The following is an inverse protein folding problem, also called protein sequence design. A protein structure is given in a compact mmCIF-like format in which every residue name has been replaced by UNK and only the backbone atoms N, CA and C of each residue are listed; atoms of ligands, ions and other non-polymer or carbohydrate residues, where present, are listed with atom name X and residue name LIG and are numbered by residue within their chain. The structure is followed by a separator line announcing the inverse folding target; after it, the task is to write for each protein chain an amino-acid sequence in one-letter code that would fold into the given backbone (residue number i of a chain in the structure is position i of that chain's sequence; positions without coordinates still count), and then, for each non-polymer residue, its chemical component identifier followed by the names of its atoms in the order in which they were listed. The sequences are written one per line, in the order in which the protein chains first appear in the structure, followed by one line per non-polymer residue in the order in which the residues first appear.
data_IF_262201168235
#
_entry.id   IF_262201168235
#
_cell.length_a   1.000
_cell.length_b   1.000
_cell.length_c   1.000
_cell.angle_alpha   90.00
_cell.angle_beta   90.00
_cell.angle_gamma   90.00
#
_symmetry.space_group_name_H-M   'P 1'
#
loop_
_entity.id
_entity.type
_entity.pdbx_description
1 polymer ?
#
# COMPACT_ATOMS: atom_id res chain seq x y z
N UNK A 1 0.36 -38.43 -8.58
CA UNK A 1 0.24 -37.56 -8.75
C UNK A 1 -0.29 -36.75 -7.52
N UNK A 2 0.74 -35.39 -6.93
CA UNK A 2 -0.11 -34.76 -5.84
C UNK A 2 0.86 -33.61 -5.84
N UNK A 3 0.07 -32.57 -5.47
CA UNK A 3 0.94 -30.85 -6.18
C UNK A 3 2.71 -30.62 -4.98
N UNK A 4 3.43 -30.28 -5.73
CA UNK A 4 4.41 -29.17 -5.56
C UNK A 4 4.14 -28.11 -6.40
N UNK A 5 4.28 -27.06 -5.53
CA UNK A 5 3.60 -25.66 -6.29
C UNK A 5 3.39 -24.27 -4.93
N UNK A 6 4.01 -24.99 -3.63
CA UNK A 6 3.54 -23.79 -2.60
C UNK A 6 4.51 -23.77 -2.03
N UNK A 7 6.13 -23.83 -1.82
CA UNK A 7 7.18 -23.72 -1.14
C UNK A 7 8.10 -22.75 -1.67
N UNK A 8 8.07 -22.18 -2.62
CA UNK A 8 8.83 -21.20 -3.44
C UNK A 8 8.51 -19.98 -3.50
N UNK A 9 7.16 -19.55 -2.74
CA UNK A 9 6.60 -18.17 -1.93
C UNK A 9 7.21 -18.03 -0.75
N UNK A 10 7.33 -19.11 0.12
CA UNK A 10 7.87 -18.45 1.44
C UNK A 10 9.34 -18.42 1.73
N UNK A 11 9.87 -18.57 1.10
CA UNK A 11 11.13 -18.75 0.64
C UNK A 11 11.59 -17.55 -0.05
N UNK A 12 10.50 -16.98 -0.86
CA UNK A 12 10.90 -15.73 -1.57
C UNK A 12 10.91 -14.26 -0.87
N UNK A 13 9.24 -14.41 0.35
CA UNK A 13 9.36 -13.42 1.30
C UNK A 13 10.07 -13.36 2.11
N UNK A 14 10.65 -14.45 2.90
CA UNK A 14 12.63 -14.46 3.77
C UNK A 14 13.53 -14.10 3.10
N UNK A 15 13.22 -14.13 1.56
CA UNK A 15 14.43 -13.86 1.06
C UNK A 15 14.39 -12.05 0.48
N UNK A 16 13.49 -11.57 0.68
CA UNK A 16 12.98 -10.17 0.58
C UNK A 16 13.09 -9.57 1.71
N UNK A 17 12.86 -9.80 3.20
CA UNK A 17 12.63 -9.95 4.32
C UNK A 17 14.29 -9.94 4.82
N UNK A 18 15.43 -10.92 4.17
CA UNK A 18 16.52 -10.68 4.41
C UNK A 18 17.25 -9.64 3.46
N UNK A 19 17.01 -9.09 2.69
CA UNK A 19 17.75 -8.09 1.58
C UNK A 19 17.95 -7.27 2.01
N UNK A 20 16.25 -6.88 2.94
CA UNK A 20 15.80 -5.16 3.55
C UNK A 20 16.78 -4.95 4.70
N UNK A 21 17.12 -6.07 5.44
CA UNK A 21 18.30 -6.10 6.32
C UNK A 21 19.37 -6.14 6.21
N UNK A 22 20.05 -5.99 4.93
CA UNK A 22 21.53 -6.34 4.81
C UNK A 22 21.92 -5.11 3.86
N UNK A 23 21.46 -3.62 4.50
CA UNK A 23 22.17 -2.31 4.05
C UNK A 23 23.47 -1.78 5.38
N UNK A 24 22.74 -2.62 6.17
CA UNK A 24 24.35 -2.59 7.75
C UNK A 24 25.12 -2.89 8.18
N UNK A 25 25.28 -4.21 7.28
CA UNK A 25 26.59 -5.33 7.92
C UNK A 25 28.16 -5.31 6.79
N UNK A 26 28.76 -4.69 7.49
CA UNK A 26 30.37 -5.21 6.48
C UNK A 26 30.71 -6.39 5.88
N UNK A 27 31.17 -6.35 4.71
CA UNK A 27 31.51 -7.41 3.69
C UNK A 27 31.54 -8.87 3.75
N UNK A 28 32.61 -8.44 5.02
CA UNK A 28 33.05 -9.57 5.40
C UNK A 28 32.95 -10.71 6.55
N UNK A 29 31.49 -10.16 6.64
CA UNK A 29 30.67 -10.82 7.83
C UNK A 29 29.71 -11.53 7.16
N UNK A 30 29.37 -11.14 5.93
CA UNK A 30 28.33 -11.69 5.10
C UNK A 30 28.61 -13.08 4.61
N UNK A 31 29.52 -13.14 4.21
CA UNK A 31 29.72 -14.68 3.76
C UNK A 31 30.01 -16.11 4.19
N UNK A 32 30.44 -15.59 5.67
CA UNK A 32 30.26 -16.80 7.15
C UNK A 32 28.78 -16.95 7.65
N UNK A 33 28.10 -16.36 7.83
CA UNK A 33 26.53 -16.05 8.13
C UNK A 33 25.45 -16.71 6.80
N UNK A 34 25.89 -16.84 5.85
CA UNK A 34 24.82 -17.03 4.91
C UNK A 34 25.53 -18.82 4.39
N UNK A 35 26.93 -19.08 4.74
CA UNK A 35 27.23 -20.31 4.72
C UNK A 35 26.80 -21.60 5.84
N UNK A 36 26.46 -20.85 6.73
CA UNK A 36 25.78 -21.73 8.66
C UNK A 36 24.66 -21.55 8.36
N UNK A 37 23.82 -20.75 7.44
CA UNK A 37 22.41 -21.04 6.81
C UNK A 37 21.86 -22.14 6.00
N UNK A 38 23.03 -22.46 4.88
CA UNK A 38 23.00 -23.22 3.73
C UNK A 38 23.36 -23.86 4.19
N UNK A 39 23.88 -24.62 5.13
CA UNK A 39 24.47 -25.82 5.98
C UNK A 39 23.57 -26.72 6.78
N UNK A 40 22.48 -26.06 6.84
CA UNK A 40 21.46 -26.56 7.95
C UNK A 40 20.53 -27.16 7.18
N UNK A 41 20.76 -28.52 6.25
CA UNK A 41 19.68 -29.26 6.40
C UNK A 41 18.87 -30.29 7.14
N UNK A 42 18.04 -29.47 7.45
CA UNK A 42 16.79 -29.62 8.67
C UNK A 42 15.42 -29.39 8.12
N UNK A 43 14.91 -30.88 7.68
CA UNK A 43 13.56 -30.88 6.82
C UNK A 43 12.37 -31.38 8.09
N UNK A 44 12.61 -30.16 8.53
CA UNK A 44 11.49 -29.29 9.82
C UNK A 44 11.44 -28.31 9.86
N UNK A 45 10.38 -27.38 9.12
CA UNK A 45 10.48 -25.67 10.50
C UNK A 45 10.19 -25.89 11.43
N UNK A 46 11.38 -26.39 12.09
CA UNK A 46 11.29 -25.99 13.44
C UNK A 46 10.78 -24.54 13.21
N UNK A 47 9.72 -24.31 14.16
CA UNK A 47 9.50 -22.99 14.88
C UNK A 47 10.23 -21.93 15.52
N UNK A 48 11.45 -21.90 14.82
CA UNK A 48 12.47 -21.00 15.77
C UNK A 48 13.00 -19.85 14.92
N UNK A 49 12.20 -20.11 13.80
CA UNK A 49 12.99 -18.60 12.99
C UNK A 49 11.71 -17.22 13.13
N UNK A 50 11.08 -17.81 13.65
CA UNK A 50 9.95 -16.67 14.02
C UNK A 50 10.20 -16.51 15.47
N UNK A 51 11.19 -15.30 15.60
CA UNK A 51 11.28 -14.46 16.76
C UNK A 51 10.02 -13.33 16.61
N UNK A 52 8.85 -14.15 16.34
CA UNK A 52 7.49 -13.30 16.12
C UNK A 52 7.01 -14.41 16.62
N UNK A 53 7.22 -15.11 17.92
CA UNK A 53 6.35 -15.75 18.97
C UNK A 53 5.94 -15.18 20.00
N UNK A 54 5.33 -14.39 20.21
CA UNK A 54 4.77 -13.90 21.38
C UNK A 54 5.52 -12.65 22.31
N UNK A 55 6.75 -12.23 21.80
CA UNK A 55 7.51 -11.39 22.53
C UNK A 55 8.57 -10.49 22.41
N UNK A 56 8.24 -9.99 20.56
CA UNK A 56 8.82 -9.11 19.89
C UNK A 56 7.59 -7.99 20.00
N UNK A 57 8.33 -6.66 20.60
CA UNK A 57 7.26 -5.32 20.29
C UNK A 57 7.27 -4.64 19.07
N UNK A 58 6.86 -5.58 18.39
CA UNK A 58 6.49 -5.24 16.45
C UNK A 58 5.10 -4.72 16.70
N UNK A 59 4.00 -4.49 17.76
CA UNK A 59 3.07 -4.14 17.45
C UNK A 59 3.02 -2.29 18.39
N UNK A 60 4.69 -2.05 18.10
CA UNK A 60 5.47 -0.72 18.30
C UNK A 60 5.49 -0.02 16.88
N UNK A 61 5.63 -1.32 15.93
CA UNK A 61 5.79 -0.85 14.45
C UNK A 61 4.70 0.29 13.74
N UNK A 62 5.04 1.60 13.72
CA UNK A 62 3.84 2.41 13.30
C UNK A 62 4.16 2.79 11.58
N UNK A 63 5.06 2.71 10.94
CA UNK A 63 5.56 2.55 9.37
C UNK A 63 6.23 1.89 9.23
N UNK A 64 5.78 1.33 7.71
CA UNK A 64 6.80 0.24 7.23
C UNK A 64 7.13 1.08 5.13
N UNK A 65 8.29 1.79 5.28
CA UNK A 65 8.66 2.40 3.84
C UNK A 65 9.57 0.95 2.79
N UNK A 66 8.99 0.95 1.78
CA UNK A 66 9.63 0.04 0.69
C UNK A 66 9.36 0.76 -0.47
N UNK A 67 9.37 1.93 -0.67
CA UNK A 67 9.44 2.75 -1.64
C UNK A 67 11.01 2.52 -2.30
N UNK A 68 11.25 3.32 -3.46
CA UNK A 68 12.31 3.46 -4.23
C UNK A 68 12.84 1.66 -4.57
N UNK A 69 11.63 0.44 -4.90
CA UNK A 69 12.08 -0.60 -5.16
C UNK A 69 11.83 -1.00 -6.30
N UNK A 70 12.13 -1.96 -6.71
CA UNK A 70 11.52 -2.92 -7.90
C UNK A 70 10.63 -3.90 -7.59
N UNK A 71 9.59 -3.81 -7.01
CA UNK A 71 8.23 -4.96 -6.56
C UNK A 71 7.39 -4.57 -7.66
N UNK A 72 7.27 -5.74 -8.25
CA UNK A 72 6.11 -5.89 -9.28
C UNK A 72 4.46 -6.14 -8.68
N UNK A 73 4.76 -6.85 -6.96
CA UNK A 73 3.30 -7.51 -6.60
C UNK A 73 3.56 -7.09 -4.85
N UNK A 74 2.57 -6.61 -4.50
CA UNK A 74 2.44 -6.87 -3.07
C UNK A 74 2.06 -8.50 -2.74
N UNK A 75 3.12 -9.03 -2.27
CA UNK A 75 2.40 -10.39 -1.74
C UNK A 75 1.34 -10.62 -0.86
N UNK A 76 0.29 -11.57 -1.10
CA UNK A 76 -0.86 -11.75 -0.07
C UNK A 76 -0.52 -11.82 1.41
N UNK A 77 1.01 -12.91 1.52
CA UNK A 77 0.96 -13.05 3.19
C UNK A 77 1.48 -12.32 3.82
N UNK A 78 1.86 -10.61 3.07
CA UNK A 78 2.35 -9.22 3.30
C UNK A 78 1.27 -8.46 3.49
N UNK A 79 0.42 -8.52 3.18
CA UNK A 79 -0.85 -7.98 3.69
C UNK A 79 -1.36 -8.71 4.89
N UNK A 80 -1.24 -10.36 4.96
CA UNK A 80 -2.41 -10.59 6.11
C UNK A 80 -1.25 -10.47 7.54
N UNK A 81 -0.30 -10.23 7.47
CA UNK A 81 0.97 -10.17 8.41
C UNK A 81 0.65 -8.38 8.78
N UNK A 82 1.23 -7.93 7.94
CA UNK A 82 1.07 -6.55 8.42
C UNK A 82 -0.48 -5.87 8.91
N UNK A 83 -1.11 -6.51 8.06
CA UNK A 83 -2.88 -6.14 8.13
C UNK A 83 -2.99 -6.64 9.85
N UNK A 84 -2.60 -7.28 10.54
CA UNK A 84 -2.47 -7.72 12.20
C UNK A 84 -1.72 -7.05 12.70
N UNK A 85 -1.24 -6.10 12.70
CA UNK A 85 -0.11 -5.14 13.25
C UNK A 85 -1.21 -4.24 13.75
N UNK A 86 -1.37 -3.90 14.84
CA UNK A 86 -2.36 -3.10 15.41
C UNK A 86 -1.46 -1.91 15.46
N UNK A 87 -0.36 -1.55 15.37
CA UNK A 87 0.52 -0.45 15.26
C UNK A 87 0.85 0.42 13.97
N UNK A 88 0.08 -0.21 13.01
CA UNK A 88 1.16 -0.13 12.05
C UNK A 88 0.10 1.38 11.26
N UNK A 89 0.66 2.91 11.00
CA UNK A 89 -0.21 3.59 10.52
C UNK A 89 0.17 4.38 9.05
N UNK A 90 1.47 3.61 8.47
CA UNK A 90 2.22 4.01 7.64
C UNK A 90 2.35 2.71 6.40
N UNK A 91 2.15 2.99 5.43
CA UNK A 91 2.71 2.13 4.16
C UNK A 91 2.76 2.96 3.11
N UNK A 92 4.58 3.00 2.53
CA UNK A 92 4.75 3.51 1.63
C UNK A 92 5.07 2.39 0.64
N UNK A 93 4.76 2.19 -0.50
CA UNK A 93 5.28 1.34 -1.62
C UNK A 93 5.48 2.28 -2.85
N UNK A 94 5.69 3.57 -2.96
CA UNK A 94 5.58 4.62 -4.01
C UNK A 94 7.03 3.90 -5.25
N UNK A 95 6.67 4.59 -6.18
CA UNK A 95 8.13 4.29 -6.82
C UNK A 95 8.80 3.25 -7.07
N UNK A 96 7.99 2.52 -7.35
CA UNK A 96 8.29 0.71 -7.73
C UNK A 96 7.58 0.24 -9.09
N UNK A 97 7.58 -1.15 -9.57
CA UNK A 97 6.76 -1.36 -10.92
C UNK A 97 5.70 -2.41 -10.39
N UNK A 98 5.14 -2.03 -9.31
CA UNK A 98 3.86 -2.94 -8.97
C UNK A 98 2.57 -2.78 -10.20
N UNK A 99 1.98 -3.98 -10.48
CA UNK A 99 1.03 -4.03 -11.78
C UNK A 99 -0.26 -4.29 -11.23
N UNK A 100 -1.09 -4.78 -12.09
CA UNK A 100 -2.54 -5.26 -11.45
C UNK A 100 -3.31 -4.29 -10.98
N UNK A 101 -4.33 -4.71 -9.83
CA UNK A 101 -5.00 -4.21 -9.53
C UNK A 101 -4.56 -3.88 -7.77
N UNK A 102 -5.07 -3.30 -6.94
CA UNK A 102 -4.80 -2.95 -5.70
C UNK A 102 -5.03 -3.74 -4.83
N UNK A 103 -4.33 -4.44 -3.74
CA UNK A 103 -4.64 -5.23 -3.17
C UNK A 103 -5.73 -4.96 -2.02
N UNK A 104 -6.53 -6.15 -1.39
CA UNK A 104 -7.78 -5.99 -0.48
C UNK A 104 -6.60 -5.40 0.90
N UNK A 105 -7.15 -4.39 1.62
CA UNK A 105 -6.40 -3.31 2.95
C UNK A 105 -7.40 -4.14 4.33
N UNK A 106 -7.82 -5.21 3.87
CA UNK A 106 -8.88 -5.92 5.55
C UNK A 106 -7.93 -5.85 6.37
N UNK A 107 -7.90 -5.53 7.77
CA UNK A 107 -6.93 -5.64 8.96
C UNK A 107 -5.94 -4.46 9.17
N UNK A 108 -5.87 -3.35 8.12
CA UNK A 108 -5.02 -2.14 8.50
C UNK A 108 -5.89 -0.75 8.80
N UNK A 109 -6.76 -1.58 9.85
CA UNK A 109 -7.67 -0.45 10.52
C UNK A 109 -7.33 0.62 10.79
N UNK A 110 -5.81 0.79 11.13
CA UNK A 110 -5.54 2.29 12.06
C UNK A 110 -4.62 2.85 10.96
N UNK A 111 -4.54 2.10 9.57
CA UNK A 111 -4.10 2.74 8.90
C UNK A 111 -4.10 4.23 8.13
N UNK A 112 -3.33 5.70 8.29
CA UNK A 112 -3.81 6.74 8.59
C UNK A 112 -2.79 7.35 7.07
N UNK A 113 -1.80 6.77 6.72
CA UNK A 113 -0.86 7.14 5.21
C UNK A 113 -0.82 5.74 4.31
N UNK A 114 -1.45 5.93 3.16
CA UNK A 114 -0.87 4.77 2.42
C UNK A 114 -0.45 5.46 1.38
N UNK A 115 0.78 5.17 0.65
CA UNK A 115 0.96 5.42 -0.77
C UNK A 115 1.57 4.99 -1.84
N UNK A 116 1.00 4.24 -3.01
CA UNK A 116 1.54 4.05 -3.83
C UNK A 116 1.08 4.44 -5.21
N UNK A 117 2.09 6.24 -4.79
CA UNK A 117 2.08 6.65 -6.10
C UNK A 117 3.91 6.19 -7.03
N UNK A 118 3.52 6.38 -8.62
CA UNK A 118 4.60 5.94 -9.41
C UNK A 118 4.92 4.49 -9.13
N UNK A 119 3.80 3.56 -9.53
CA UNK A 119 3.63 2.39 -10.10
C UNK A 119 2.95 2.46 -11.49
N UNK A 120 3.18 0.73 -11.43
CA UNK A 120 2.20 0.75 -12.78
C UNK A 120 0.68 -0.15 -12.33
N UNK A 121 -0.02 0.33 -11.16
CA UNK A 121 -1.68 -0.49 -10.39
C UNK A 121 -2.35 -0.14 -12.02
N UNK A 122 -3.29 -0.36 -12.05
CA UNK A 122 -4.61 -0.25 -12.62
C UNK A 122 -5.65 -0.97 -12.27
N UNK A 123 -6.52 -0.63 -13.71
CA UNK A 123 -8.26 -1.08 -13.31
C UNK A 123 -8.74 0.00 -12.71
N UNK A 124 -10.05 -0.32 -12.35
CA UNK A 124 -10.91 0.78 -11.20
C UNK A 124 -10.52 0.47 -10.06
N UNK A 125 -10.60 1.86 -9.11
CA UNK A 125 -10.31 1.67 -7.25
C UNK A 125 -11.62 1.40 -7.05
N UNK A 126 -11.99 0.17 -6.15
CA UNK A 126 -13.02 -0.49 -5.79
C UNK A 126 -13.25 -0.62 -4.36
N UNK A 127 -14.24 -1.71 -3.90
CA UNK A 127 -14.28 -2.30 -2.55
C UNK A 127 -13.17 -2.29 -1.70
N UNK A 128 -11.69 -2.63 -1.86
CA UNK A 128 -10.84 -2.83 -1.81
C UNK A 128 -9.92 -1.98 -0.49
N UNK A 129 -10.26 -0.63 -0.62
CA UNK A 129 -10.14 -0.17 0.66
C UNK A 129 -11.21 0.36 1.82
N UNK A 130 -12.11 -0.82 1.91
CA UNK A 130 -13.08 -0.91 3.11
C UNK A 130 -12.55 -0.90 4.11
N UNK A 131 -11.66 -1.58 4.30
CA UNK A 131 -10.91 -1.94 5.98
C UNK A 131 -10.09 -0.45 5.91
N UNK A 132 -10.18 0.09 5.45
CA UNK A 132 -9.31 1.58 5.47
C UNK A 132 -9.95 2.69 6.41
N UNK A 133 -10.05 2.49 7.68
CA UNK A 133 -11.44 3.28 8.51
C UNK A 133 -10.62 4.93 8.99
N UNK A 134 -9.24 4.40 9.31
CA UNK A 134 -8.57 5.41 9.51
C UNK A 134 -7.68 6.52 8.87
N UNK A 135 -7.90 6.33 7.35
CA UNK A 135 -7.09 6.60 6.59
C UNK A 135 -7.28 8.42 6.35
N UNK A 136 -6.13 8.94 6.84
CA UNK A 136 -6.05 10.60 6.28
C UNK A 136 -5.50 10.93 4.84
N UNK A 137 -4.22 10.18 4.41
CA UNK A 137 -3.49 10.53 3.29
C UNK A 137 -3.50 8.90 2.38
N UNK A 138 -4.55 9.15 1.31
CA UNK A 138 -4.27 8.21 -0.04
C UNK A 138 -3.87 8.95 -0.97
N UNK A 139 -2.48 8.57 -1.34
CA UNK A 139 -1.74 8.95 -2.58
C UNK A 139 -1.46 7.36 -3.59
N UNK A 140 -2.38 7.82 -4.75
CA UNK A 140 -2.37 6.99 -5.84
C UNK A 140 -1.94 7.32 -7.18
N UNK A 141 -1.47 8.74 -7.24
CA UNK A 141 -0.88 9.38 -8.30
C UNK A 141 -0.04 8.85 -9.12
N UNK A 142 0.51 9.07 -10.59
CA UNK A 142 1.24 8.07 -11.65
C UNK A 142 1.12 6.71 -11.42
N UNK A 143 -0.16 6.24 -11.77
CA UNK A 143 -0.41 5.01 -12.19
C UNK A 143 -1.52 4.78 -13.32
N UNK A 144 -1.82 3.80 -13.63
CA UNK A 144 -2.59 3.28 -14.87
C UNK A 144 -4.06 3.35 -14.35
N UNK A 145 -4.89 3.74 -12.81
CA UNK A 145 -5.98 3.47 -12.81
C UNK A 145 -7.35 4.33 -14.17
N UNK A 146 -8.24 3.27 -14.11
CA UNK A 146 -9.12 3.83 -15.33
C UNK A 146 -10.27 4.07 -14.70
N UNK A 147 -11.34 4.13 -15.39
CA UNK A 147 -12.74 4.11 -14.93
C UNK A 147 -13.20 5.45 -14.26
N UNK A 148 -14.45 5.71 -13.69
CA UNK A 148 -14.84 6.73 -12.80
C UNK A 148 -13.83 7.24 -11.77
N UNK A 149 -13.24 8.36 -11.33
CA UNK A 149 -13.51 8.36 -9.46
C UNK A 149 -14.11 7.98 -8.63
N UNK A 150 -13.82 7.07 -8.06
CA UNK A 150 -14.70 6.09 -7.05
C UNK A 150 -15.43 7.37 -6.19
N UNK A 151 -16.77 6.87 -5.88
CA UNK A 151 -17.61 7.46 -4.84
C UNK A 151 -17.38 7.21 -2.84
N UNK A 152 -16.62 5.96 -3.48
CA UNK A 152 -16.44 5.60 -1.91
C UNK A 152 -14.67 5.46 -2.03
N UNK A 153 -14.13 5.84 -1.15
CA UNK A 153 -12.99 5.63 -1.12
C UNK A 153 -12.39 5.23 0.04
N UNK A 154 -13.10 3.77 0.56
CA UNK A 154 -13.44 3.23 1.90
C UNK A 154 -14.19 3.97 2.71
N UNK A 155 -14.31 3.57 3.91
CA UNK A 155 -15.24 4.20 5.40
C UNK A 155 -14.43 4.70 6.08
N UNK A 156 -13.31 5.54 5.73
CA UNK A 156 -12.73 6.67 6.02
C UNK A 156 -13.42 8.00 6.01
N UNK A 157 -14.06 8.31 7.07
CA UNK A 157 -14.37 10.04 7.29
C UNK A 157 -13.51 10.61 7.54
N UNK A 158 -12.66 10.16 7.90
CA UNK A 158 -11.09 10.98 8.73
C UNK A 158 -10.35 11.81 7.46
N UNK A 159 -10.59 11.35 6.11
CA UNK A 159 -9.48 11.64 4.90
C UNK A 159 -9.29 13.15 4.71
N UNK A 160 -8.06 13.47 4.97
CA UNK A 160 -7.62 14.96 4.91
C UNK A 160 -6.83 15.29 3.50
N UNK A 161 -6.49 14.13 2.62
CA UNK A 161 -5.48 14.42 1.12
C UNK A 161 -6.08 13.31 0.23
N UNK A 162 -6.71 13.53 -1.14
CA UNK A 162 -6.44 12.28 -1.65
C UNK A 162 -5.80 12.90 -3.26
N UNK A 163 -4.99 12.23 -3.57
CA UNK A 163 -4.14 12.96 -4.59
C UNK A 163 -4.10 11.15 -5.48
N UNK A 164 -4.76 11.71 -6.27
CA UNK A 164 -4.46 10.62 -8.00
C UNK A 164 -4.17 11.24 -9.03
N UNK A 165 -3.90 12.14 -9.32
CA UNK A 165 -3.24 12.56 -10.89
C UNK A 165 -2.33 11.95 -11.36
N UNK A 166 -2.38 12.05 -12.49
CA UNK A 166 -1.48 10.98 -13.82
C UNK A 166 -2.04 10.01 -13.64
N UNK A 167 -3.39 9.54 -13.71
CA UNK A 167 -4.34 8.46 -14.13
C UNK A 167 -4.75 8.31 -15.25
N UNK A 168 -5.56 7.49 -15.63
CA UNK A 168 -6.67 7.40 -16.47
C UNK A 168 -8.16 7.38 -16.57
N UNK A 169 -8.36 8.54 -15.12
CA UNK A 169 -10.00 8.25 -14.97
C UNK A 169 -10.59 9.37 -15.90
N UNK A 170 -11.97 8.83 -15.93
CA UNK A 170 -13.11 9.17 -16.78
C UNK A 170 -13.98 9.72 -16.63
N UNK A 171 -14.93 10.68 -17.32
CA UNK A 171 -15.99 11.01 -16.61
C UNK A 171 -15.86 12.29 -15.66
N UNK A 172 -17.02 12.62 -15.38
CA UNK A 172 -17.53 13.77 -14.37
C UNK A 172 -17.04 13.27 -12.86
N UNK A 173 -16.16 14.28 -11.90
CA UNK A 173 -16.00 14.14 -10.65
C UNK A 173 -17.47 14.03 -9.83
N UNK A 174 -17.03 12.83 -9.02
CA UNK A 174 -18.17 12.68 -8.63
C UNK A 174 -18.45 13.70 -7.36
N UNK A 175 -19.71 13.82 -6.94
CA UNK A 175 -20.53 14.86 -5.78
C UNK A 175 -19.90 14.53 -4.18
N UNK A 176 -20.35 13.00 -4.34
CA UNK A 176 -19.85 12.50 -3.13
C UNK A 176 -18.50 12.79 -2.67
N UNK A 177 -17.82 12.84 -3.54
CA UNK A 177 -16.13 13.37 -2.81
C UNK A 177 -16.50 14.36 -1.60
N UNK A 178 -17.43 15.09 -1.41
CA UNK A 178 -18.08 16.26 -0.75
C UNK A 178 -18.17 15.51 0.77
N UNK A 179 -18.58 14.59 0.52
CA UNK A 179 -18.85 13.03 2.10
C UNK A 179 -17.81 13.71 2.93
N UNK A 180 -16.62 13.73 2.39
CA UNK A 180 -15.32 13.64 2.99
C UNK A 180 -14.91 15.05 3.50
N UNK A 181 -15.75 15.14 4.54
CA UNK A 181 -15.21 17.27 5.52
C UNK A 181 -14.34 17.10 5.98
N UNK A 182 -13.00 16.48 5.84
CA UNK A 182 -11.74 16.55 6.33
C UNK A 182 -11.17 16.71 5.43
N UNK A 183 -11.77 16.80 4.01
CA UNK A 183 -10.87 17.13 2.91
C UNK A 183 -9.86 18.29 2.98
N UNK A 184 -8.16 18.39 2.69
CA UNK A 184 -7.83 19.68 2.89
C UNK A 184 -7.31 19.96 1.25
N UNK A 185 -6.72 18.33 0.93
CA UNK A 185 -6.25 18.66 -0.69
C UNK A 185 -6.84 17.42 -1.22
N UNK A 186 -7.35 17.92 -2.35
CA UNK A 186 -7.86 16.91 -3.28
C UNK A 186 -6.88 17.10 -5.40
N UNK A 187 -6.36 16.47 -5.36
CA UNK A 187 -5.59 16.45 -6.70
C UNK A 187 -5.85 15.13 -7.92
N UNK A 188 -6.98 15.79 -8.74
CA UNK A 188 -7.39 15.22 -9.66
C UNK A 188 -7.05 15.42 -11.07
N UNK A 189 -5.48 16.13 -11.37
CA UNK A 189 -4.82 16.52 -12.09
C UNK A 189 -4.80 15.27 -13.17
N UNK A 190 -4.08 16.03 -14.41
CA UNK A 190 -4.06 14.62 -15.43
C UNK A 190 -4.63 13.54 -15.80
N UNK A 191 -5.66 13.89 -16.17
CA UNK A 191 -6.73 12.78 -16.05
C UNK A 191 -7.95 12.87 -16.95
N UNK A 192 -8.65 12.13 -17.55
CA UNK A 192 -9.14 12.31 -18.58
C UNK A 192 -10.61 12.55 -18.19
N UNK A 193 -10.66 13.21 -17.23
CA UNK A 193 -11.55 13.74 -16.95
C UNK A 193 -12.65 15.10 -17.54
N UNK A 194 -13.72 14.93 -17.47
CA UNK A 194 -14.74 16.01 -17.92
C UNK A 194 -15.93 16.56 -16.99
N UNK A 195 -16.59 17.57 -17.43
CA UNK A 195 -17.52 18.43 -16.89
C UNK A 195 -16.94 19.81 -15.92
N UNK A 196 -17.33 20.27 -15.07
CA UNK A 196 -16.61 21.11 -14.12
C UNK A 196 -16.09 20.20 -12.79
N UNK A 197 -16.02 21.20 -12.19
CA UNK A 197 -15.54 20.54 -10.72
C UNK A 197 -17.35 20.61 -9.90
N UNK A 198 -17.66 19.77 -9.24
CA UNK A 198 -18.79 19.46 -8.69
C UNK A 198 -18.94 20.79 -7.84
N UNK A 199 -20.53 21.90 -6.94
CA UNK A 199 -20.29 22.92 -6.68
C UNK A 199 -20.32 22.82 -5.08
N UNK A 200 -20.83 21.26 -4.85
CA UNK A 200 -20.27 20.56 -3.60
C UNK A 200 -19.34 20.86 -2.65
N UNK A 201 -18.47 21.11 -3.94
CA UNK A 201 -16.74 21.14 -3.12
C UNK A 201 -16.64 22.45 -2.54
N UNK A 202 -17.57 22.93 -2.90
CA UNK A 202 -17.23 25.01 -1.78
C UNK A 202 -18.22 24.83 -0.71
N UNK A 203 -18.86 23.42 -0.79
CA UNK A 203 -19.27 23.53 1.36
C UNK A 203 -18.12 22.55 2.17
N UNK A 204 -17.74 21.99 1.16
CA UNK A 204 -16.21 21.17 1.88
C UNK A 204 -15.25 22.58 3.26
N UNK A 205 -15.47 22.70 4.41
CA UNK A 205 -15.01 23.56 4.94
C UNK A 205 -13.60 23.74 5.57
N UNK A 206 -13.05 22.77 5.40
CA UNK A 206 -11.34 22.70 4.74
C UNK A 206 -10.81 22.58 4.11
N UNK A 207 -11.15 22.51 2.71
CA UNK A 207 -10.57 22.59 1.36
C UNK A 207 -9.62 23.40 1.22
N UNK A 208 -8.40 23.69 0.98
CA UNK A 208 -7.67 24.80 0.92
C UNK A 208 -6.86 24.36 -0.71
N UNK A 209 -6.73 23.48 -1.39
CA UNK A 209 -5.45 23.32 -2.42
C UNK A 209 -7.04 22.15 -3.13
N UNK A 210 -6.75 22.40 -4.48
CA UNK A 210 -7.87 21.72 -5.22
C UNK A 210 -6.65 21.95 -6.72
N UNK A 211 -6.69 20.64 -7.17
CA UNK A 211 -5.90 20.13 -8.65
C UNK A 211 -6.70 19.84 -9.62
N UNK A 212 -7.45 20.37 -10.43
CA UNK A 212 -8.01 19.78 -11.69
C UNK A 212 -7.68 19.82 -13.13
N UNK A 213 -6.36 20.55 -13.56
CA UNK A 213 -6.01 20.61 -14.74
C UNK A 213 -5.93 19.47 -15.59
N UNK A 214 -6.58 19.68 -16.73
CA UNK A 214 -6.43 18.08 -17.59
C UNK A 214 -5.03 18.05 -18.34
#
# INVERSE_FOLDING_TARGET
MRRYAHTTSLLLLLFFMFHLVVSEIPSNQRTTMINSIISSKTTRPNLLFLGISAETHIDTLESIDLSNNYLSSIPSEFMTYCGMLGGLRGLNFSWNILSGSLPNFDGFLKLEYLDLSHNSLSRTISLQMDGLVSLKLLSLGYNQFSGSVPTHLGKSMVLERLVLYYNHFVGKIPEDIANYSNLIEIDLSYNNLSGSIPDRFRELPNLQVLFYLQ
#
